data_IF_530851609555
#
_entry.id   IF_530851609555
#
_cell.length_a   1.000
_cell.length_b   1.000
_cell.length_c   1.000
_cell.angle_alpha   90.00
_cell.angle_beta   90.00
_cell.angle_gamma   90.00
#
_symmetry.space_group_name_H-M   'P 1'
#
loop_
_entity.id
_entity.type
_entity.pdbx_description
1 polymer ?
#
# COMPACT_ATOMS: atom_id res chain seq x y z
N UNK A 1 -5.42 -11.74 -15.94
CA UNK A 1 -4.68 -10.00 -15.84
C UNK A 1 -4.73 -10.11 -14.26
N UNK A 2 -3.80 -9.68 -13.87
CA UNK A 2 -3.83 -9.84 -12.39
C UNK A 2 -4.59 -8.46 -12.16
N UNK A 3 -5.39 -8.40 -11.43
CA UNK A 3 -6.43 -7.55 -10.70
C UNK A 3 -5.71 -6.06 -10.08
N UNK A 4 -5.22 -5.17 -11.07
CA UNK A 4 -4.88 -4.14 -10.52
C UNK A 4 -5.94 -3.10 -9.44
N UNK A 5 -5.58 -2.32 -8.35
CA UNK A 5 -6.61 -1.81 -7.47
C UNK A 5 -6.71 -0.22 -7.23
N UNK A 6 -5.67 0.23 -8.18
CA UNK A 6 -5.92 1.90 -8.20
C UNK A 6 -4.28 2.36 -7.38
N UNK A 7 -3.67 1.82 -6.70
CA UNK A 7 -2.89 1.66 -5.89
C UNK A 7 -1.72 1.14 -6.54
N UNK A 8 -0.43 2.15 -7.17
CA UNK A 8 1.06 1.63 -7.59
C UNK A 8 2.01 2.23 -6.54
N UNK A 9 3.27 1.47 -6.70
CA UNK A 9 4.40 1.59 -5.98
C UNK A 9 5.73 1.54 -6.99
N UNK A 10 6.43 2.49 -6.95
CA UNK A 10 7.67 2.35 -7.29
C UNK A 10 9.33 2.81 -5.90
N UNK A 11 9.96 1.91 -6.37
CA UNK A 11 11.43 2.22 -5.38
C UNK A 11 12.07 2.85 -6.25
N UNK A 12 13.31 3.28 -5.85
CA UNK A 12 14.09 4.33 -6.46
C UNK A 12 15.18 4.47 -5.62
N UNK A 13 16.52 3.78 -6.47
CA UNK A 13 17.91 4.11 -5.87
C UNK A 13 18.26 5.02 -6.71
N UNK A 14 19.47 6.44 -6.28
CA UNK A 14 20.33 7.02 -7.22
C UNK A 14 21.33 6.71 -7.49
N UNK A 15 22.28 7.00 -8.43
CA UNK A 15 24.23 6.67 -8.01
C UNK A 15 24.96 6.97 -7.03
N UNK A 16 24.57 8.02 -6.82
CA UNK A 16 25.16 8.53 -5.38
C UNK A 16 24.46 7.85 -3.87
N UNK A 17 23.88 6.89 -3.81
CA UNK A 17 23.05 6.68 -2.64
C UNK A 17 21.82 7.03 -2.02
N UNK A 18 21.04 7.95 -2.81
CA UNK A 18 19.78 8.27 -2.13
C UNK A 18 18.51 7.60 -2.61
N UNK A 19 17.93 7.44 -1.62
CA UNK A 19 16.64 6.22 -1.92
C UNK A 19 15.39 7.55 -1.88
N UNK A 20 14.41 7.08 -2.49
CA UNK A 20 12.92 7.25 -2.26
C UNK A 20 12.14 5.70 -2.52
N UNK A 21 10.95 5.77 -1.77
CA UNK A 21 9.94 4.74 -1.38
C UNK A 21 8.56 5.34 -1.61
N UNK A 22 7.80 5.08 -2.78
CA UNK A 22 6.59 5.77 -3.13
C UNK A 22 5.45 4.82 -3.12
N UNK A 23 4.77 4.88 -2.53
CA UNK A 23 3.06 5.11 -2.90
C UNK A 23 2.13 5.98 -3.49
N UNK A 24 1.76 5.37 -4.48
CA UNK A 24 0.59 6.49 -5.14
C UNK A 24 -0.60 6.26 -5.69
N UNK A 25 -1.92 6.82 -5.23
CA UNK A 25 -3.41 5.90 -5.24
C UNK A 25 -3.88 6.98 -5.58
N UNK A 26 -5.26 6.51 -6.22
CA UNK A 26 -6.51 6.98 -6.55
C UNK A 26 -7.56 6.32 -5.69
N UNK A 27 -6.83 5.59 -4.59
CA UNK A 27 -7.64 4.54 -3.69
C UNK A 27 -8.23 3.36 -4.86
N UNK A 28 -9.20 2.62 -5.30
CA UNK A 28 -10.06 2.16 -5.65
C UNK A 28 -9.63 2.23 -7.61
N UNK A 29 -10.40 0.77 -8.06
CA UNK A 29 -9.33 0.86 -9.61
C UNK A 29 -9.36 2.57 -10.05
N UNK A 30 -10.70 2.86 -11.38
CA UNK A 30 -10.69 4.40 -11.45
C UNK A 30 -10.48 5.30 -11.02
N UNK A 31 -10.23 5.40 -9.65
CA UNK A 31 -10.75 6.08 -8.15
C UNK A 31 -12.28 6.23 -8.08
N UNK A 32 -12.96 7.21 -8.14
CA UNK A 32 -14.29 7.95 -8.14
C UNK A 32 -14.58 7.55 -9.35
N UNK A 33 -14.38 6.94 -10.55
CA UNK A 33 -15.14 7.19 -11.79
C UNK A 33 -15.35 8.86 -12.72
N UNK A 34 -14.88 9.13 -12.04
CA UNK A 34 -15.33 10.68 -12.28
C UNK A 34 -13.84 11.37 -12.97
N UNK A 35 -13.67 11.88 -14.31
CA UNK A 35 -12.94 12.40 -15.01
C UNK A 35 -13.53 14.13 -15.18
N UNK A 36 -12.27 14.86 -14.91
CA UNK A 36 -12.19 16.52 -14.65
C UNK A 36 -12.36 16.91 -16.40
N UNK A 37 -13.64 17.31 -16.90
CA UNK A 37 -13.58 17.72 -18.50
C UNK A 37 -12.80 18.74 -18.97
N UNK A 38 -12.33 19.86 -17.58
CA UNK A 38 -11.66 20.55 -18.38
C UNK A 38 -10.05 19.94 -18.01
N UNK A 39 -9.54 18.92 -17.24
CA UNK A 39 -8.02 18.64 -17.18
C UNK A 39 -7.54 17.17 -17.48
N UNK A 40 -8.69 16.23 -17.56
CA UNK A 40 -8.43 15.25 -18.18
C UNK A 40 -7.90 14.26 -16.56
N UNK A 41 -7.59 14.72 -15.56
CA UNK A 41 -7.82 14.33 -14.31
C UNK A 41 -8.81 13.32 -13.69
N UNK A 42 -8.20 12.18 -13.50
CA UNK A 42 -9.19 11.33 -12.73
C UNK A 42 -9.30 11.56 -10.75
N UNK A 43 -10.45 11.80 -10.41
CA UNK A 43 -10.59 11.56 -9.18
C UNK A 43 -10.47 10.81 -8.15
N UNK A 44 -9.70 10.49 -7.26
CA UNK A 44 -9.44 9.27 -6.43
C UNK A 44 -11.37 9.61 -5.40
N UNK A 45 -11.28 8.09 -4.92
CA UNK A 45 -12.59 7.67 -4.13
C UNK A 45 -12.08 7.62 -2.95
N UNK A 46 -10.93 8.34 -2.34
CA UNK A 46 -9.93 8.45 -0.85
C UNK A 46 -10.94 8.22 0.03
N UNK A 47 -12.33 8.92 -0.07
CA UNK A 47 -13.20 8.82 1.04
C UNK A 47 -13.69 7.89 1.32
N UNK A 48 -13.61 6.51 0.83
CA UNK A 48 -14.32 5.48 1.27
C UNK A 48 -12.94 4.85 2.63
N UNK A 49 -11.38 5.21 2.37
CA UNK A 49 -10.98 4.98 3.61
C UNK A 49 -11.18 5.70 5.06
N UNK A 50 -11.90 6.46 4.76
CA UNK A 50 -12.51 6.67 6.39
C UNK A 50 -13.97 5.46 6.88
N UNK A 51 -14.04 5.25 7.73
CA UNK A 51 -15.15 4.84 8.73
C UNK A 51 -15.99 5.46 8.72
N UNK A 52 -17.50 4.93 8.23
CA UNK A 52 -18.72 5.24 7.93
C UNK A 52 -19.24 4.26 8.95
N UNK A 53 -20.62 4.59 8.00
CA UNK A 53 -22.16 3.36 8.67
C UNK A 53 -21.87 2.22 8.08
N UNK A 54 -21.44 2.38 6.84
CA UNK A 54 -21.07 1.49 5.99
C UNK A 54 -19.85 0.34 6.31
N UNK A 55 -19.31 -0.70 6.39
CA UNK A 55 -17.69 -1.64 6.08
C UNK A 55 -17.18 -0.75 4.57
N UNK A 56 -15.94 -0.51 4.03
CA UNK A 56 -15.73 0.13 3.27
C UNK A 56 -15.18 -0.75 2.48
N UNK A 57 -14.27 -0.92 1.16
CA UNK A 57 -14.29 -1.61 0.47
C UNK A 57 -13.23 -2.32 0.34
N UNK A 58 -12.89 -2.86 1.47
CA UNK A 58 -12.10 -4.14 1.86
C UNK A 58 -12.39 -4.50 3.28
N UNK A 59 -13.08 -4.30 3.39
CA UNK A 59 -13.72 -5.35 4.91
C UNK A 59 -13.79 -4.83 6.37
N UNK A 60 -12.71 -3.83 6.06
CA UNK A 60 -12.18 -3.11 7.33
C UNK A 60 -13.50 -2.58 8.18
N UNK A 61 -13.14 -3.01 9.27
CA UNK A 61 -14.51 -2.92 10.61
C UNK A 61 -14.64 -0.77 11.13
N UNK A 62 -15.92 -0.19 11.05
CA UNK A 62 -15.38 0.63 11.46
C UNK A 62 -14.91 1.04 13.35
N UNK A 63 -13.87 2.39 12.77
CA UNK A 63 -13.62 2.37 13.57
C UNK A 63 -13.93 4.05 14.24
N UNK A 64 -13.85 4.36 15.52
CA UNK A 64 -14.01 5.91 15.67
C UNK A 64 -12.96 6.87 15.67
N UNK A 65 -11.75 6.34 15.86
CA UNK A 65 -10.60 6.81 15.10
C UNK A 65 -10.15 7.45 13.97
N UNK A 66 -11.09 6.72 13.17
CA UNK A 66 -10.92 7.48 11.32
C UNK A 66 -12.23 7.35 11.00
N UNK A 67 -13.05 8.03 11.97
CA UNK A 67 -14.48 8.72 11.42
C UNK A 67 -13.74 10.32 10.25
N UNK A 68 -15.11 10.36 9.42
CA UNK A 68 -14.87 11.69 8.73
C UNK A 68 -14.92 12.93 9.45
N UNK A 69 -13.76 13.89 9.38
CA UNK A 69 -13.92 15.29 10.06
C UNK A 69 -13.33 16.05 8.83
N UNK A 70 -13.20 17.46 8.64
CA UNK A 70 -13.50 18.67 8.02
C UNK A 70 -11.36 18.76 8.28
N UNK A 71 -10.59 18.57 7.08
CA UNK A 71 -9.60 18.31 7.13
C UNK A 71 -8.46 17.32 7.63
N UNK A 72 -9.04 16.11 7.74
CA UNK A 72 -8.31 15.22 8.09
C UNK A 72 -8.44 13.84 7.10
N UNK A 73 -7.17 13.29 7.34
CA UNK A 73 -6.26 12.14 6.34
C UNK A 73 -7.26 10.99 6.81
N UNK A 74 -7.73 10.12 5.80
CA UNK A 74 -8.28 8.54 6.17
C UNK A 74 -7.19 8.16 6.53
N UNK A 75 -7.10 6.81 6.89
CA UNK A 75 -6.36 5.76 7.52
C UNK A 75 -6.32 5.20 5.79
N UNK A 76 -5.03 4.62 6.01
CA UNK A 76 -4.42 4.33 4.53
C UNK A 76 -3.64 3.23 5.25
N UNK A 77 -3.37 1.58 4.66
CA UNK A 77 -2.34 0.83 4.97
C UNK A 77 -1.85 0.79 3.94
N UNK A 78 -0.67 2.01 3.40
CA UNK A 78 -0.11 1.67 2.58
C UNK A 78 1.65 1.93 3.69
N UNK A 79 2.51 1.42 3.02
CA UNK A 79 3.52 1.49 4.29
C UNK A 79 4.65 1.05 3.14
N UNK A 80 5.24 2.73 2.65
CA UNK A 80 6.35 2.40 1.46
C UNK A 80 7.59 2.83 2.62
N UNK A 81 8.26 1.70 2.68
CA UNK A 81 9.52 1.35 3.63
C UNK A 81 11.28 1.56 3.13
N UNK A 82 12.25 1.86 3.10
CA UNK A 82 13.50 1.90 3.34
C UNK A 82 14.62 1.23 4.47
N UNK A 83 15.08 0.10 4.35
CA UNK A 83 15.65 -0.16 4.96
C UNK A 83 16.95 -0.20 5.26
N UNK A 84 17.93 0.47 6.03
CA UNK A 84 19.29 0.72 6.01
C UNK A 84 19.84 -0.09 7.34
N UNK A 85 21.18 0.02 6.56
CA UNK A 85 22.12 -0.91 7.57
C UNK A 85 22.83 0.34 8.78
N UNK A 86 23.63 -0.46 9.69
CA UNK A 86 23.93 0.50 10.84
C UNK A 86 24.65 1.33 10.21
N UNK A 87 25.38 1.57 8.98
CA UNK A 87 26.29 2.20 8.63
C UNK A 87 25.20 3.36 7.75
N UNK A 88 23.67 3.29 7.52
CA UNK A 88 23.35 4.26 7.09
C UNK A 88 22.98 3.69 5.20
N UNK A 89 24.16 2.99 5.03
CA UNK A 89 24.01 2.38 3.37
C UNK A 89 22.32 1.40 3.26
N UNK A 90 21.68 2.05 2.38
CA UNK A 90 20.33 0.90 1.72
C UNK A 90 20.44 -0.29 1.37
N UNK A 91 19.76 -1.07 1.84
CA UNK A 91 19.81 -2.58 1.69
C UNK A 91 18.25 -2.94 1.43
N UNK A 92 17.25 -2.72 1.63
CA UNK A 92 15.82 -2.55 0.45
C UNK A 92 15.15 -1.08 0.40
N UNK A 93 14.90 -0.84 -0.45
CA UNK A 93 13.49 -0.67 -0.85
C UNK A 93 12.37 -1.11 -1.35
N UNK A 94 11.29 -0.84 -0.56
CA UNK A 94 9.99 -1.33 -0.73
C UNK A 94 8.56 -0.43 -0.34
N UNK A 95 7.61 -1.33 -1.04
CA UNK A 95 6.22 -0.96 -0.69
C UNK A 95 5.70 -2.29 -1.52
N UNK A 96 4.03 -1.73 -1.70
CA UNK A 96 3.11 -2.87 -2.11
C UNK A 96 1.90 -2.06 -2.90
N UNK A 97 0.76 -2.95 -3.74
CA UNK A 97 -0.48 -2.51 -3.55
C UNK A 97 -1.15 -3.29 -3.43
N UNK A 98 -2.79 -2.98 -3.23
CA UNK A 98 -3.90 -3.86 -2.94
C UNK A 98 -4.12 -3.95 -1.90
N UNK A 99 -4.59 -2.68 -1.32
CA UNK A 99 -5.63 -2.51 -0.18
C UNK A 99 -4.85 -3.00 0.85
N UNK A 100 -5.70 -3.43 2.04
CA UNK A 100 -5.37 -3.92 3.32
C UNK A 100 -4.23 -4.49 3.42
N UNK A 101 -3.69 -5.60 2.16
CA UNK A 101 -2.72 -6.35 1.79
C UNK A 101 -1.28 -5.90 1.79
N UNK A 102 -1.24 -4.72 1.55
CA UNK A 102 -0.18 -4.10 1.35
C UNK A 102 1.22 -4.43 2.95
N UNK A 103 0.42 -4.09 3.54
CA UNK A 103 1.09 -4.02 4.88
C UNK A 103 1.72 -5.62 5.04
N UNK A 104 0.83 -6.63 4.95
CA UNK A 104 1.36 -8.12 5.18
C UNK A 104 2.11 -8.43 4.14
N UNK A 105 1.89 -8.29 2.71
CA UNK A 105 3.02 -8.06 1.69
C UNK A 105 3.99 -7.64 1.71
N UNK A 106 4.27 -6.13 2.18
CA UNK A 106 5.66 -5.80 2.86
C UNK A 106 6.08 -6.49 3.88
N UNK A 107 5.90 -6.85 5.02
CA UNK A 107 6.09 -7.54 5.86
C UNK A 107 6.57 -8.53 4.88
N UNK A 108 6.32 -9.52 4.34
CA UNK A 108 6.14 -11.18 3.98
C UNK A 108 7.43 -10.83 2.66
N UNK A 109 7.80 -9.82 2.10
CA UNK A 109 8.66 -10.19 1.36
C UNK A 109 9.78 -9.23 2.03
N UNK A 110 10.18 -8.47 3.09
CA UNK A 110 10.72 -7.94 4.04
C UNK A 110 11.59 -9.16 4.59
N UNK A 111 10.61 -9.80 5.21
CA UNK A 111 11.26 -11.50 6.09
C UNK A 111 11.91 -12.23 5.09
N UNK A 112 11.28 -12.50 3.71
CA UNK A 112 12.03 -13.42 2.90
C UNK A 112 13.93 -12.76 2.64
N UNK A 113 13.30 -11.35 2.52
CA UNK A 113 14.88 -11.26 1.72
C UNK A 113 15.95 -10.96 2.86
N UNK A 114 15.21 -10.85 3.92
CA UNK A 114 16.26 -9.98 5.32
C UNK A 114 16.83 -11.18 6.07
N UNK A 115 15.53 -12.22 6.13
CA UNK A 115 16.07 -13.06 7.51
C UNK A 115 16.11 -14.50 6.43
N UNK A 116 15.17 -14.84 5.57
CA UNK A 116 15.35 -16.29 4.99
C UNK A 116 16.57 -16.07 3.60
N UNK A 117 17.08 -14.63 3.84
CA UNK A 117 18.59 -14.63 2.96
C UNK A 117 17.76 -15.18 1.04
N UNK A 118 16.46 -14.96 0.68
CA UNK A 118 16.18 -14.95 -0.23
C UNK A 118 16.80 -13.79 -1.24
N UNK A 119 17.02 -13.46 -2.97
CA UNK A 119 16.92 -12.99 -3.76
C UNK A 119 15.52 -12.04 -3.52
N UNK A 120 15.11 -10.68 -4.04
CA UNK A 120 14.90 -9.92 -4.06
C UNK A 120 13.45 -10.60 -5.02
N UNK A 121 13.81 -11.04 -6.18
CA UNK A 121 13.38 -11.33 -7.15
C UNK A 121 12.24 -12.69 -6.73
N UNK A 122 12.68 -13.41 -6.10
CA UNK A 122 12.19 -15.01 -5.59
C UNK A 122 11.51 -14.71 -4.30
N UNK A 123 11.99 -13.60 -3.39
CA UNK A 123 10.75 -12.68 -2.62
C UNK A 123 9.02 -12.29 -2.82
N UNK A 124 9.81 -12.10 -4.09
CA UNK A 124 8.39 -11.05 -4.71
C UNK A 124 7.78 -12.02 -5.61
N UNK A 125 8.18 -12.64 -5.81
CA UNK A 125 7.16 -14.06 -6.60
C UNK A 125 6.89 -15.04 -5.43
N UNK A 126 7.06 -15.14 -4.52
CA UNK A 126 6.65 -16.03 -3.51
C UNK A 126 5.47 -15.53 -3.05
N UNK A 127 4.69 -17.41 -3.18
CA UNK A 127 3.26 -16.86 -2.92
C UNK A 127 3.15 -16.49 -1.55
N UNK A 128 1.67 -15.65 -1.49
CA UNK A 128 1.84 -14.64 -0.34
C UNK A 128 0.40 -15.42 0.28
N UNK A 129 0.10 -15.32 2.07
CA UNK A 129 -1.21 -15.46 2.55
C UNK A 129 -1.27 -13.97 3.41
N UNK A 130 -2.23 -13.62 3.42
CA UNK A 130 -2.89 -12.63 4.16
C UNK A 130 -3.94 -12.77 5.31
N UNK A 131 -3.98 -11.73 6.53
CA UNK A 131 -5.20 -12.27 7.54
C UNK A 131 -5.25 -11.01 8.69
N UNK A 132 -6.21 -10.04 7.92
CA UNK A 132 -6.72 -8.84 8.90
C UNK A 132 -7.51 -8.51 9.89
N UNK A 133 -7.71 -10.33 10.65
CA UNK A 133 -8.53 -10.07 11.88
C UNK A 133 -9.89 -10.33 11.68
N UNK A 134 -10.61 -9.68 10.43
CA UNK A 134 -11.70 -9.66 10.18
C UNK A 134 -11.62 -9.18 8.45
N UNK A 135 -12.51 -9.84 7.82
CA UNK A 135 -13.16 -11.28 8.12
C UNK A 135 -12.11 -12.95 8.45
N UNK A 136 -12.12 -13.33 8.81
CA UNK A 136 -11.40 -14.29 9.89
C UNK A 136 -11.12 -15.51 8.45
N UNK A 137 -10.49 -15.08 8.09
CA UNK A 137 -10.18 -16.09 6.88
C UNK A 137 -8.74 -15.87 6.30
N UNK A 138 -8.04 -16.63 5.34
CA UNK A 138 -6.58 -16.41 4.92
C UNK A 138 -6.74 -16.26 3.24
#
# INVERSE_FOLDING_TARGET
MSEDHGTSHVSIVDKFGNAASISATVNMFFGSKVVSAKTGIILNDEMDDFSSNYTNAFDVPPSEHNLIESGKRPLSSMCPSIFTDPSGNVRLIIGASGGTKITTAVALIAIRHLWMNETIKHAIDWPRIHHQLFPNEV
#
